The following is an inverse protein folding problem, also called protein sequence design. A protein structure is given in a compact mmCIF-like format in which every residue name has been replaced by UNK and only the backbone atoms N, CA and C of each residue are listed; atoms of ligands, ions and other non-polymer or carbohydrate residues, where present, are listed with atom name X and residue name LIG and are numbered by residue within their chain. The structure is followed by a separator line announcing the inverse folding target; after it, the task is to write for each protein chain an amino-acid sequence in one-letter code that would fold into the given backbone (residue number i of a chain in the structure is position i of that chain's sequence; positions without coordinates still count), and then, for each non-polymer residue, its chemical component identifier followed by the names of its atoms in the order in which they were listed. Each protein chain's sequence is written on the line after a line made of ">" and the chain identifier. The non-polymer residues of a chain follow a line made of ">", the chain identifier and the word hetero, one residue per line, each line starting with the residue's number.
data_IF_547080273969
#
_entry.id   IF_547080273969
#
_cell.length_a   1.000
_cell.length_b   1.000
_cell.length_c   1.000
_cell.angle_alpha   90.00
_cell.angle_beta   90.00
_cell.angle_gamma   90.00
#
_symmetry.space_group_name_H-M   'P 1'
#
loop_
_entity.id
_entity.type
_entity.pdbx_description
1 polymer ?
#
# COMPACT_ATOMS: atom_id res chain seq x y z
N UNK A 1 10.02 5.45 15.39
CA UNK A 1 9.55 4.73 16.37
C UNK A 1 9.30 4.87 17.92
N UNK A 2 8.37 4.57 18.53
CA UNK A 2 7.74 4.77 19.85
C UNK A 2 8.24 3.09 20.96
N UNK A 3 7.89 4.07 21.97
CA UNK A 3 8.07 3.36 23.51
C UNK A 3 6.85 2.22 23.72
N UNK A 4 7.21 1.01 23.73
CA UNK A 4 5.32 0.51 24.36
C UNK A 4 5.89 -0.39 25.03
N UNK A 5 4.73 -0.74 26.11
CA UNK A 5 4.64 -1.84 26.96
C UNK A 5 4.45 -3.17 26.80
N UNK A 6 5.39 -3.70 26.75
CA UNK A 6 5.15 -5.66 26.41
C UNK A 6 3.65 -6.05 26.86
N UNK A 7 2.91 -6.38 26.28
CA UNK A 7 1.60 -6.90 26.41
C UNK A 7 2.27 -8.73 27.01
N UNK A 8 2.21 -8.99 28.30
CA UNK A 8 2.69 -10.12 28.60
C UNK A 8 1.22 -10.91 29.33
N UNK A 9 1.16 -12.12 28.43
CA UNK A 9 -0.41 -13.14 29.32
C UNK A 9 0.42 -14.17 29.75
N UNK A 10 1.79 -14.21 29.99
CA UNK A 10 2.52 -15.47 30.88
C UNK A 10 2.19 -15.07 32.13
N UNK A 11 2.89 -16.21 32.92
CA UNK A 11 2.69 -16.62 34.29
C UNK A 11 3.90 -15.81 34.80
N UNK A 12 4.79 -15.36 34.15
CA UNK A 12 5.89 -14.79 34.60
C UNK A 12 5.44 -13.42 34.85
N UNK A 13 6.52 -12.42 35.94
CA UNK A 13 5.65 -11.31 35.85
C UNK A 13 7.29 -10.63 34.90
N UNK A 14 6.68 -9.82 34.03
CA UNK A 14 7.32 -9.27 33.08
C UNK A 14 6.50 -7.91 32.84
N UNK A 15 7.21 -6.63 33.29
CA UNK A 15 7.26 -5.32 33.16
C UNK A 15 8.09 -4.25 32.56
N UNK A 16 8.27 -4.18 31.03
CA UNK A 16 9.22 -3.85 29.95
C UNK A 16 8.43 -2.96 29.18
N UNK A 17 9.40 -1.72 29.01
CA UNK A 17 9.27 -1.36 27.88
C UNK A 17 9.90 -1.70 26.50
N UNK A 18 9.33 -1.80 25.18
CA UNK A 18 10.66 -1.79 24.15
C UNK A 18 10.31 -0.76 23.04
N UNK A 19 11.54 -0.32 22.22
CA UNK A 19 11.38 0.63 21.49
C UNK A 19 10.76 -0.67 20.11
N UNK A 20 9.63 0.60 19.33
CA UNK A 20 8.67 -0.50 18.30
C UNK A 20 9.13 0.37 17.27
N UNK A 21 8.47 0.44 16.23
CA UNK A 21 8.37 1.12 15.06
C UNK A 21 6.52 1.34 15.42
N UNK A 22 6.43 3.25 14.88
CA UNK A 22 4.63 3.12 15.23
C UNK A 22 4.37 2.71 13.79
N UNK A 23 3.18 2.59 13.67
CA UNK A 23 1.94 2.09 12.57
C UNK A 23 2.12 2.48 11.45
N UNK A 24 3.01 3.72 11.48
CA UNK A 24 2.81 4.50 10.05
C UNK A 24 4.38 4.55 9.83
N UNK A 25 5.57 3.94 10.69
CA UNK A 25 6.20 3.44 9.75
C UNK A 25 6.52 2.17 9.47
N UNK A 26 5.77 1.57 10.22
CA UNK A 26 5.53 -0.22 9.89
C UNK A 26 5.10 -0.24 8.74
N UNK A 27 3.45 0.91 8.23
CA UNK A 27 2.70 0.82 6.90
C UNK A 27 3.83 1.59 5.92
N UNK A 28 5.10 2.44 6.04
CA UNK A 28 5.61 2.85 4.98
C UNK A 28 6.40 2.10 4.34
N UNK A 29 7.41 0.77 5.40
CA UNK A 29 7.79 -0.26 4.84
C UNK A 29 7.28 -1.41 3.93
N UNK A 30 6.06 -1.16 4.53
CA UNK A 30 5.00 -2.64 3.65
C UNK A 30 4.84 -1.53 2.49
N UNK A 31 4.40 -0.34 2.50
CA UNK A 31 3.91 0.09 0.78
C UNK A 31 5.54 0.44 -0.12
N UNK A 32 6.55 0.38 0.56
CA UNK A 32 8.01 -0.11 0.01
C UNK A 32 7.92 -1.44 -0.53
N UNK A 33 7.69 -2.16 0.97
CA UNK A 33 8.17 -3.88 0.59
C UNK A 33 7.12 -4.58 -1.16
N UNK A 34 5.57 -3.39 -1.16
CA UNK A 34 5.34 -4.14 -2.12
C UNK A 34 5.38 -3.37 -3.53
N UNK A 35 6.41 -2.13 -3.29
CA UNK A 35 6.54 -1.60 -4.60
C UNK A 35 7.82 -2.42 -5.21
N UNK A 36 8.24 -3.03 -4.10
CA UNK A 36 9.34 -3.96 -4.87
C UNK A 36 9.90 -5.37 -4.63
N UNK A 37 8.56 -5.85 -4.41
CA UNK A 37 8.74 -7.50 -4.29
C UNK A 37 7.32 -8.16 -4.19
N UNK A 38 5.98 -7.22 -4.76
CA UNK A 38 4.77 -7.71 -5.52
C UNK A 38 4.58 -9.13 -4.93
N UNK A 39 4.45 -8.76 -3.21
CA UNK A 39 3.60 -10.05 -1.90
C UNK A 39 2.15 -9.64 -1.66
N UNK A 40 1.36 -10.36 -2.41
CA UNK A 40 0.25 -10.75 -1.76
C UNK A 40 -0.03 -10.18 -0.76
N UNK A 41 0.48 -11.20 0.99
CA UNK A 41 0.59 -10.71 1.83
C UNK A 41 0.71 -9.09 2.07
N UNK A 42 1.68 -8.50 1.97
CA UNK A 42 1.85 -6.99 1.85
C UNK A 42 1.13 -6.23 1.38
N UNK A 43 0.47 -6.54 0.56
CA UNK A 43 -0.80 -6.10 -0.35
C UNK A 43 -2.04 -6.16 1.02
N UNK A 44 -2.49 -7.31 1.27
CA UNK A 44 -3.29 -7.32 2.48
C UNK A 44 -2.79 -6.64 4.00
N UNK A 45 -1.51 -6.64 4.35
CA UNK A 45 -1.18 -5.92 5.48
C UNK A 45 -1.33 -4.44 5.49
N UNK A 46 -0.87 -3.90 3.92
CA UNK A 46 -1.28 -2.66 3.99
C UNK A 46 -2.73 -2.34 3.58
N UNK A 47 -3.50 -3.13 3.20
CA UNK A 47 -4.96 -2.49 3.46
C UNK A 47 -5.69 -2.71 4.54
N UNK A 48 -5.39 -3.75 5.13
CA UNK A 48 -5.84 -3.61 6.48
C UNK A 48 -5.36 -2.83 7.69
N UNK A 49 -4.21 -2.11 7.50
CA UNK A 49 -3.66 -1.02 8.20
C UNK A 49 -3.79 0.09 7.71
N UNK A 50 -4.34 0.28 6.81
CA UNK A 50 -4.94 1.73 6.06
C UNK A 50 -5.92 2.76 6.95
N UNK A 51 -6.66 2.26 7.90
CA UNK A 51 -7.52 3.34 8.40
C UNK A 51 -7.26 3.35 9.78
N UNK A 52 -5.84 3.00 10.02
CA UNK A 52 -5.63 2.95 11.68
C UNK A 52 -4.33 3.80 11.67
N UNK A 53 -3.69 4.15 10.45
CA UNK A 53 -2.65 4.84 10.22
C UNK A 53 -3.00 7.04 9.66
N UNK A 54 -2.10 7.57 9.86
CA UNK A 54 -1.74 8.82 9.95
C UNK A 54 -1.55 8.65 8.46
N UNK A 55 -1.85 8.88 7.37
CA UNK A 55 -1.39 9.47 6.34
C UNK A 55 -0.72 10.40 6.47
N UNK A 56 -0.91 11.78 6.66
CA UNK A 56 0.04 12.60 6.49
C UNK A 56 1.79 12.27 7.25
N UNK A 57 1.70 11.73 8.25
CA UNK A 57 2.56 11.38 8.68
C UNK A 57 3.58 10.12 8.05
N UNK A 58 2.69 9.39 7.33
CA UNK A 58 3.52 8.20 6.58
C UNK A 58 3.65 8.85 5.42
N UNK A 59 3.01 10.07 4.93
CA UNK A 59 3.97 10.51 3.76
C UNK A 59 5.22 11.04 3.34
N UNK A 60 5.17 11.94 5.06
CA UNK A 60 6.43 12.52 4.97
C UNK A 60 7.42 11.28 5.39
N UNK A 61 7.06 9.91 6.01
CA UNK A 61 8.16 9.13 6.14
C UNK A 61 8.62 8.19 5.17
N UNK A 62 7.72 8.09 3.94
CA UNK A 62 7.59 7.89 2.88
C UNK A 62 9.05 8.67 1.89
N UNK A 63 8.60 9.91 1.53
CA UNK A 63 9.84 10.94 1.02
C UNK A 63 11.10 10.66 1.63
N UNK A 64 11.16 10.54 2.69
CA UNK A 64 12.87 10.58 3.39
C UNK A 64 13.23 9.15 3.24
N UNK A 65 12.51 8.07 3.01
CA UNK A 65 12.77 6.83 2.90
C UNK A 65 13.04 6.37 1.44
N UNK A 66 12.55 6.92 0.67
CA UNK A 66 12.58 7.07 -1.19
C UNK A 66 13.82 7.88 -1.67
N UNK A 67 13.85 9.17 -0.92
CA UNK A 67 14.82 9.72 -1.36
C UNK A 67 16.36 8.68 -1.18
N UNK A 68 16.01 7.89 0.01
CA UNK A 68 17.50 7.38 0.75
C UNK A 68 17.68 6.29 0.17
N UNK A 69 16.84 5.61 -0.14
CA UNK A 69 16.54 4.50 -1.16
C UNK A 69 17.40 4.49 -2.83
N UNK A 70 16.35 5.41 -3.24
CA UNK A 70 16.37 5.62 -4.75
C UNK A 70 15.73 4.67 -5.33
N UNK A 71 14.41 4.69 -4.63
CA UNK A 71 13.46 4.04 -5.03
C UNK A 71 12.10 4.80 -5.45
N UNK A 72 12.16 4.58 -7.18
CA UNK A 72 10.79 5.30 -7.88
C UNK A 72 9.70 4.49 -7.65
N UNK A 73 8.42 5.21 -7.45
CA UNK A 73 7.19 5.09 -7.16
C UNK A 73 6.92 4.83 -8.72
N UNK A 74 6.18 3.71 -9.02
CA UNK A 74 5.06 3.27 -10.57
C UNK A 74 4.25 2.67 -10.03
N UNK A 75 3.23 3.19 -9.80
CA UNK A 75 2.11 2.91 -9.78
C UNK A 75 1.48 1.97 -10.97
N UNK A 76 1.71 2.48 -12.12
CA UNK A 76 1.85 1.86 -13.34
C UNK A 76 1.96 0.26 -13.15
N UNK A 77 3.64 0.24 -11.97
CA UNK A 77 3.73 -1.52 -12.25
C UNK A 77 2.64 -2.00 -11.10
N UNK A 78 2.14 -1.33 -10.31
CA UNK A 78 1.30 -2.20 -9.21
C UNK A 78 0.12 -2.57 -10.25
N UNK A 79 -0.42 -1.60 -10.83
CA UNK A 79 -1.94 -2.10 -11.26
C UNK A 79 -1.87 -3.66 -12.42
N UNK A 80 -0.51 -3.17 -12.96
CA UNK A 80 -0.12 -4.34 -14.37
C UNK A 80 0.16 -5.63 -13.47
N UNK A 81 0.50 -5.54 -12.69
CA UNK A 81 0.68 -6.90 -11.45
C UNK A 81 -0.23 -7.12 -10.44
N UNK A 82 -1.75 -6.85 -11.00
CA UNK A 82 -2.32 -7.59 -10.36
C UNK A 82 -3.12 -8.59 -10.86
N UNK A 83 -2.64 -8.94 -11.53
CA UNK A 83 -2.67 -10.51 -11.94
C UNK A 83 -1.80 -11.60 -10.43
N UNK A 84 -0.83 -10.87 -11.07
CA UNK A 84 0.47 -11.89 -9.74
C UNK A 84 -0.09 -11.80 -8.07
N UNK A 85 -0.85 -10.45 -7.67
CA UNK A 85 -1.25 -10.37 -6.34
C UNK A 85 -2.55 -11.47 -6.18
N UNK A 86 -3.66 -11.57 -7.33
CA UNK A 86 -4.43 -12.99 -7.66
C UNK A 86 -4.09 -14.08 -7.16
N UNK A 87 -3.06 -14.42 -8.78
CA UNK A 87 -2.66 -15.77 -8.47
C UNK A 87 -1.77 -16.11 -7.09
N UNK A 88 -1.28 -15.22 -6.41
CA UNK A 88 -0.29 -15.41 -5.05
C UNK A 88 -1.37 -15.60 -3.96
N UNK A 89 -2.49 -15.37 -4.13
CA UNK A 89 -3.56 -14.36 -3.05
C UNK A 89 -3.97 -15.38 -2.08
N UNK A 90 -4.43 -16.53 -2.64
CA UNK A 90 -4.84 -17.49 -1.45
C UNK A 90 -3.63 -18.11 -0.99
N UNK A 91 -2.24 -18.87 -2.05
CA UNK A 91 -1.58 -19.58 -1.42
C UNK A 91 -0.41 -18.92 -0.27
N UNK A 92 -0.60 -17.61 -0.59
CA UNK A 92 0.17 -16.71 0.18
C UNK A 92 -0.65 -16.16 2.32
N UNK A 93 -1.93 -16.39 1.91
CA UNK A 93 -2.77 -16.00 3.62
C UNK A 93 -3.41 -17.79 3.53
N UNK A 94 -3.42 -18.60 3.38
CA UNK A 94 -3.98 -19.81 3.39
C UNK A 94 -3.44 -20.06 5.49
N UNK A 95 -2.20 -19.77 5.52
CA UNK A 95 -1.50 -19.84 6.61
C UNK A 95 -1.33 -19.29 7.61
N UNK A 96 -2.33 -18.02 7.55
CA UNK A 96 -2.42 -16.79 8.10
C UNK A 96 -3.99 -16.43 8.69
N UNK A 97 -4.25 -16.73 7.67
CA UNK A 97 -5.86 -16.90 7.69
C UNK A 97 -6.98 -17.71 7.67
N UNK A 98 -8.06 -18.08 8.93
CA UNK A 98 -8.87 -18.95 8.82
C UNK A 98 -9.96 -18.86 7.27
N UNK A 99 -10.12 -17.49 7.44
CA UNK A 99 -11.09 -16.89 5.95
C UNK A 99 -10.47 -15.99 5.51
N UNK A 100 -9.86 -16.06 4.10
CA UNK A 100 -9.34 -15.80 3.15
C UNK A 100 -10.31 -14.77 2.30
N UNK A 101 -10.40 -13.48 2.56
CA UNK A 101 -11.51 -12.74 1.47
C UNK A 101 -11.05 -12.42 0.16
N UNK A 102 -12.35 -12.65 -0.68
CA UNK A 102 -12.05 -12.67 -1.90
C UNK A 102 -11.02 -11.59 -2.59
N UNK A 103 -9.95 -11.88 -3.26
CA UNK A 103 -9.37 -11.18 -3.98
C UNK A 103 -10.01 -9.80 -4.74
N UNK A 104 -10.56 -10.19 -5.09
CA UNK A 104 -11.45 -9.11 -6.14
C UNK A 104 -12.04 -7.66 -5.48
N UNK A 105 -12.76 -7.89 -4.63
CA UNK A 105 -13.81 -7.34 -3.51
C UNK A 105 -12.82 -6.72 -2.78
N UNK A 106 -11.22 -7.58 -2.73
CA UNK A 106 -10.33 -6.70 -1.24
C UNK A 106 -9.90 -5.96 -2.12
N UNK A 107 -9.04 -5.99 -3.55
CA UNK A 107 -8.29 -5.49 -4.50
C UNK A 107 -9.14 -3.93 -4.53
N UNK A 108 -10.32 -4.13 -4.90
CA UNK A 108 -11.51 -2.65 -5.22
C UNK A 108 -11.14 -1.80 -3.85
N UNK A 109 -11.99 -2.64 -3.09
CA UNK A 109 -12.27 -1.86 -1.80
C UNK A 109 -10.79 -1.42 -1.45
N UNK A 110 -10.07 -1.74 -1.18
CA UNK A 110 -8.61 -1.46 0.05
C UNK A 110 -7.88 -0.46 -1.20
N UNK A 111 -7.61 -1.37 -2.21
CA UNK A 111 -6.58 -0.73 -3.44
C UNK A 111 -6.89 0.24 -3.95
N UNK A 112 -7.85 -0.30 -4.96
CA UNK A 112 -8.15 0.78 -6.25
C UNK A 112 -8.63 2.24 -5.57
N UNK A 113 -9.77 1.89 -4.38
CA UNK A 113 -10.11 3.29 -3.97
C UNK A 113 -9.57 3.76 -3.12
N UNK A 114 -8.62 3.75 -2.37
CA UNK A 114 -8.26 4.20 -1.43
C UNK A 114 -6.41 4.23 -1.06
N UNK A 115 -6.09 3.45 -1.54
CA UNK A 115 -4.63 3.07 -1.20
C UNK A 115 -3.74 3.68 -2.81
N UNK A 116 -4.42 3.50 -4.05
CA UNK A 116 -3.98 4.21 -4.86
C UNK A 116 -3.85 5.59 -5.39
N UNK A 117 -5.24 6.20 -5.07
CA UNK A 117 -5.27 8.15 -4.90
C UNK A 117 -4.83 8.48 -3.91
N UNK A 118 -4.64 7.95 -2.79
CA UNK A 118 -3.74 8.28 -2.26
C UNK A 118 -2.08 8.88 -2.70
N UNK A 119 -1.76 7.99 -2.76
CA UNK A 119 -0.31 7.76 -3.65
C UNK A 119 -0.01 8.97 -5.01
N UNK A 120 -1.13 8.69 -5.66
CA UNK A 120 -1.44 9.71 -6.54
C UNK A 120 -1.47 11.10 -6.19
N UNK A 121 -1.86 11.51 -5.14
CA UNK A 121 -1.90 12.97 -4.78
C UNK A 121 -0.67 13.03 -3.89
N UNK A 122 -0.34 12.02 -3.61
CA UNK A 122 1.56 12.20 -3.43
C UNK A 122 2.20 12.07 -4.11
N UNK A 123 2.43 11.60 -5.30
CA UNK A 123 3.14 12.12 -6.01
C UNK A 123 3.07 13.55 -6.96
N UNK A 124 2.18 13.71 -6.96
CA UNK A 124 1.03 15.27 -7.57
C UNK A 124 1.54 16.35 -6.69
N UNK A 125 2.27 15.94 -5.07
CA UNK A 125 2.27 16.98 -4.23
C UNK A 125 3.99 17.04 -4.10
N UNK A 126 4.93 15.98 -4.28
CA UNK A 126 6.37 16.20 -4.42
C UNK A 126 6.86 16.53 -5.62
N UNK A 127 6.01 16.71 -7.02
CA UNK A 127 6.42 17.33 -7.87
C UNK A 127 6.96 18.86 -7.46
N UNK A 128 6.14 19.18 -6.40
CA UNK A 128 6.44 20.59 -5.85
C UNK A 128 8.14 21.13 -5.51
N UNK A 129 8.81 20.18 -5.21
CA UNK A 129 9.85 20.19 -3.87
C UNK A 129 11.54 20.06 -4.89
N UNK A 130 11.44 18.63 -4.90
CA UNK A 130 12.81 18.11 -5.36
C UNK A 130 12.72 17.27 -6.40
N UNK A 131 13.51 17.59 -7.78
CA UNK A 131 14.03 16.55 -8.37
C UNK A 131 13.27 16.24 -9.32
N UNK A 132 13.43 17.03 -11.25
CA UNK A 132 12.69 17.02 -11.98
C UNK A 132 12.79 15.49 -13.14
N UNK A 133 13.34 14.73 -12.42
CA UNK A 133 13.39 13.39 -13.54
C UNK A 133 12.00 12.40 -13.01
N UNK A 134 10.89 12.83 -12.78
CA UNK A 134 10.25 11.96 -11.87
C UNK A 134 9.16 11.18 -13.15
N UNK A 135 8.66 12.04 -13.68
CA UNK A 135 7.70 11.88 -14.69
C UNK A 135 7.12 12.62 -15.53
N UNK A 136 7.21 12.66 -17.32
CA UNK A 136 6.72 13.24 -18.16
C UNK A 136 5.24 13.69 -17.84
N UNK A 137 4.85 14.77 -18.36
CA UNK A 137 3.61 15.63 -18.29
C UNK A 137 2.55 14.60 -18.48
N UNK A 138 2.18 13.93 -19.66
CA UNK A 138 1.83 13.13 -20.37
C UNK A 138 1.30 11.73 -19.42
N UNK A 139 1.83 11.40 -18.32
CA UNK A 139 2.24 10.63 -17.24
C UNK A 139 0.61 10.30 -16.49
N UNK A 140 0.78 11.77 -16.01
CA UNK A 140 -0.68 12.58 -15.21
C UNK A 140 -2.04 12.12 -15.58
N UNK A 141 -1.75 12.58 -16.79
CA UNK A 141 -3.15 12.38 -17.84
C UNK A 141 -3.53 11.03 -17.68
N UNK A 142 -2.29 10.33 -18.28
CA UNK A 142 -2.94 9.15 -18.60
C UNK A 142 -3.14 7.88 -17.07
N UNK A 143 -2.05 8.28 -16.09
CA UNK A 143 -3.22 7.21 -14.99
C UNK A 143 -3.90 8.59 -14.40
N UNK A 144 -4.63 9.60 -14.67
CA UNK A 144 -5.92 9.81 -14.23
C UNK A 144 -7.24 8.93 -15.26
N UNK A 145 -6.86 8.84 -16.55
CA UNK A 145 -7.55 7.98 -17.33
C UNK A 145 -7.54 6.45 -17.14
N UNK A 146 -6.48 6.16 -16.29
CA UNK A 146 -6.30 4.64 -16.22
C UNK A 146 -7.25 4.18 -14.83
N UNK A 147 -7.09 4.86 -13.79
CA UNK A 147 -7.93 5.35 -13.19
C UNK A 147 -9.43 5.07 -12.88
N UNK A 148 -9.98 6.27 -13.90
CA UNK A 148 -11.06 6.69 -13.96
C UNK A 148 -11.62 5.42 -15.31
N UNK A 149 -10.79 5.11 -16.19
CA UNK A 149 -11.30 4.51 -17.28
C UNK A 149 -11.24 3.03 -16.59
N UNK A 150 -11.05 2.21 -15.52
CA UNK A 150 -10.91 1.03 -15.11
C UNK A 150 -12.72 1.18 -14.39
N UNK A 151 -12.71 2.35 -13.80
CA UNK A 151 -14.28 2.36 -13.42
C UNK A 151 -15.27 2.57 -14.62
N UNK A 152 -14.90 2.91 -16.11
CA UNK A 152 -15.89 2.73 -16.82
C UNK A 152 -16.06 1.33 -17.36
N UNK A 153 -15.16 0.24 -17.37
CA UNK A 153 -15.27 -1.03 -17.72
C UNK A 153 -16.37 -1.61 -16.81
N UNK A 154 -17.03 -1.50 -15.91
CA UNK A 154 -17.80 -2.56 -14.84
C UNK A 154 -19.14 -2.18 -15.08
N UNK A 155 -19.50 -1.37 -16.05
CA UNK A 155 -20.90 -1.28 -15.93
C UNK A 155 -21.10 -0.95 -17.43
N UNK A 156 -21.06 -2.35 -17.90
CA UNK A 156 -21.41 -2.48 -19.35
C UNK A 156 -21.33 -3.97 -19.65
N UNK A 157 -21.93 -5.22 -18.86
CA UNK A 157 -21.42 -6.51 -19.86
C UNK A 157 -23.00 -7.01 -18.84
N UNK A 158 -24.18 -6.74 -19.06
CA UNK A 158 -25.37 -7.05 -19.11
C UNK A 158 -25.93 -6.90 -20.40
N UNK A 159 -25.54 -7.96 -21.56
CA UNK A 159 -26.12 -8.54 -22.44
C UNK A 159 -25.71 -10.41 -22.93
N UNK A 160 -26.53 -11.44 -22.50
CA UNK A 160 -27.69 -11.69 -22.88
C UNK A 160 -27.73 -13.42 -21.99
#
# INVERSE_FOLDING_TARGET
>A
TEKKKVFHSYSDDLNAEIQVYSLEEIFAEKIRALIQRTRARDLYDAGMLYDLINKNKVLQILDEKFDFKGVILDISSLTKRKDDFSNAWDASLNHQLKVIPDFEIFFNSRCGNTIFPCFFFYLLRTNHSSSPNIFSSRFIISLHLALFGAFSGIVGSSKR
#
